data_IF_364019442390
#
_entry.id   IF_364019442390
#
_cell.length_a   1.000
_cell.length_b   1.000
_cell.length_c   1.000
_cell.angle_alpha   90.00
_cell.angle_beta   90.00
_cell.angle_gamma   90.00
#
_symmetry.space_group_name_H-M   'P 1'
#
loop_
_entity.id
_entity.type
_entity.pdbx_description
1 polymer ?
#
# COMPACT_ATOMS: atom_id res chain seq x y z
N UNK A 1 4.35 23.64 8.95
CA UNK A 1 4.60 22.59 7.40
C UNK A 1 5.88 22.60 6.41
N UNK A 2 6.56 23.83 6.56
CA UNK A 2 7.61 24.00 6.04
C UNK A 2 8.50 23.44 6.93
N UNK A 3 8.64 23.29 8.32
CA UNK A 3 9.38 23.41 9.04
C UNK A 3 9.51 21.88 9.77
N UNK A 4 7.71 21.25 9.49
CA UNK A 4 7.89 19.42 9.53
C UNK A 4 8.37 18.88 8.62
N UNK A 5 7.98 19.24 7.60
CA UNK A 5 8.82 18.69 6.08
C UNK A 5 10.60 19.10 6.09
N UNK A 6 10.98 20.00 6.73
CA UNK A 6 12.46 19.51 7.08
C UNK A 6 12.76 18.60 7.71
N UNK A 7 12.29 18.63 9.17
CA UNK A 7 12.22 17.76 10.18
C UNK A 7 11.94 15.86 9.73
N UNK A 8 11.18 15.92 8.64
CA UNK A 8 11.04 14.80 8.36
C UNK A 8 12.52 14.13 7.50
N UNK A 9 12.56 15.50 6.59
CA UNK A 9 13.91 14.98 5.59
C UNK A 9 15.44 14.75 6.50
N UNK A 10 15.20 15.65 7.83
CA UNK A 10 16.65 15.40 8.65
C UNK A 10 16.42 14.00 9.61
N UNK A 11 15.10 13.71 9.57
CA UNK A 11 15.23 12.25 10.17
C UNK A 11 15.27 11.38 9.02
N UNK A 12 14.86 11.31 8.11
CA UNK A 12 14.90 9.99 7.32
C UNK A 12 16.77 10.63 6.63
N UNK A 13 17.38 11.71 6.58
CA UNK A 13 18.76 11.43 6.58
C UNK A 13 19.36 10.56 7.21
N UNK A 14 19.45 10.76 8.82
CA UNK A 14 20.24 10.04 9.99
C UNK A 14 19.66 8.80 9.67
N UNK A 15 18.47 8.28 9.17
CA UNK A 15 18.17 6.89 9.22
C UNK A 15 18.64 5.91 8.09
N UNK A 16 19.61 6.92 7.02
CA UNK A 16 20.21 6.47 5.85
C UNK A 16 19.36 6.31 4.58
N UNK A 17 18.32 6.39 4.54
CA UNK A 17 17.35 6.11 4.06
C UNK A 17 17.89 6.92 2.50
N UNK A 18 18.12 8.52 2.49
CA UNK A 18 18.73 8.75 1.03
C UNK A 18 19.62 8.40 0.45
N UNK A 19 20.56 7.48 1.60
CA UNK A 19 21.89 6.57 1.01
C UNK A 19 21.53 5.27 0.44
N UNK A 20 20.43 5.02 1.04
CA UNK A 20 20.07 3.09 0.40
C UNK A 20 18.78 3.04 -0.36
N UNK A 21 18.01 4.15 -0.36
CA UNK A 21 17.16 3.71 -0.80
C UNK A 21 16.75 4.48 -2.40
N UNK A 22 15.71 3.88 -3.31
CA UNK A 22 15.22 4.51 -4.43
C UNK A 22 14.06 5.06 -4.87
N UNK A 23 13.71 6.14 -5.67
CA UNK A 23 12.45 7.25 -5.73
C UNK A 23 11.10 5.71 -6.18
N UNK A 24 11.45 4.49 -6.83
CA UNK A 24 10.92 3.29 -6.65
C UNK A 24 10.57 2.60 -5.52
N UNK A 25 11.62 2.33 -4.81
CA UNK A 25 11.50 1.84 -3.12
C UNK A 25 10.58 2.41 -2.25
N UNK A 26 10.67 3.78 -2.58
CA UNK A 26 10.10 4.30 -2.15
C UNK A 26 8.61 4.74 -2.26
N UNK A 27 8.09 4.91 -3.32
CA UNK A 27 6.88 4.62 -4.27
C UNK A 27 6.02 3.46 -3.56
N UNK A 28 6.92 2.16 -3.26
CA UNK A 28 6.31 0.94 -3.12
C UNK A 28 5.89 1.21 -1.67
N UNK A 29 6.72 2.11 -0.86
CA UNK A 29 6.41 2.23 0.61
C UNK A 29 5.01 2.93 0.50
N UNK A 30 4.59 3.85 -0.15
CA UNK A 30 4.00 4.79 -0.28
C UNK A 30 2.62 4.39 -0.47
N UNK A 31 2.31 3.31 -1.36
CA UNK A 31 1.49 2.49 -1.98
C UNK A 31 1.46 1.94 -0.44
N UNK A 32 1.88 1.10 0.10
CA UNK A 32 1.53 0.57 1.50
C UNK A 32 1.26 1.30 2.21
N UNK A 33 1.93 2.60 2.47
CA UNK A 33 0.43 3.33 3.68
C UNK A 33 -0.81 4.10 2.69
N UNK A 34 -0.85 4.23 1.87
CA UNK A 34 -2.19 4.38 1.13
C UNK A 34 -3.05 3.02 1.85
N UNK A 35 -2.69 2.51 1.32
CA UNK A 35 -3.63 1.26 1.74
C UNK A 35 -4.07 1.20 3.41
N UNK A 36 -3.21 0.70 4.00
CA UNK A 36 -3.41 1.62 5.48
C UNK A 36 -4.75 2.48 5.72
N UNK A 37 -4.48 3.81 5.15
CA UNK A 37 -5.14 4.66 5.00
C UNK A 37 -6.46 3.95 4.22
N UNK A 38 -6.59 3.38 2.89
CA UNK A 38 -7.80 2.75 2.87
C UNK A 38 -8.75 1.76 3.44
N UNK A 39 -7.46 1.03 3.84
CA UNK A 39 -8.52 -0.08 5.41
C UNK A 39 -8.92 0.55 6.01
N UNK A 40 -8.43 1.95 7.48
CA UNK A 40 -8.70 2.63 7.91
C UNK A 40 -10.55 3.49 7.76
N UNK A 41 -10.20 3.68 6.74
CA UNK A 41 -11.35 4.18 6.05
C UNK A 41 -12.81 3.25 6.03
N UNK A 42 -12.18 2.56 5.39
CA UNK A 42 -13.14 0.61 5.03
C UNK A 42 -14.12 0.65 6.28
N UNK A 43 -13.23 0.47 7.66
CA UNK A 43 -13.28 0.21 8.72
C UNK A 43 -14.26 1.48 9.93
N UNK A 44 -14.07 2.58 8.66
CA UNK A 44 -14.37 3.96 10.05
C UNK A 44 -13.89 4.23 11.56
N UNK A 45 -12.41 3.96 11.18
CA UNK A 45 -11.30 4.39 12.59
C UNK A 45 -10.81 5.25 12.81
N UNK A 46 -11.32 5.91 13.05
CA UNK A 46 -11.01 8.28 13.18
C UNK A 46 -9.37 7.81 14.24
N UNK A 47 -8.81 6.82 14.38
CA UNK A 47 -7.85 6.46 15.11
C UNK A 47 -6.91 6.82 14.03
N UNK A 48 -6.91 5.25 13.41
CA UNK A 48 -6.21 4.99 11.98
C UNK A 48 -6.21 5.83 11.31
N UNK A 49 -7.39 6.31 10.99
CA UNK A 49 -7.03 7.56 9.95
C UNK A 49 -6.37 8.43 10.15
N UNK A 50 -6.55 9.55 11.07
CA UNK A 50 -5.37 10.20 11.35
C UNK A 50 -3.72 9.64 11.50
N UNK A 51 -3.55 8.52 11.58
CA UNK A 51 -2.20 7.91 11.79
C UNK A 51 -1.75 7.79 10.22
N UNK A 52 -2.42 6.99 9.70
CA UNK A 52 -2.27 6.83 8.05
C UNK A 52 -2.13 7.85 7.13
N UNK A 53 -3.00 9.45 7.45
CA UNK A 53 -3.07 10.29 6.52
C UNK A 53 -1.63 11.20 6.83
N UNK A 54 -0.90 10.73 8.21
CA UNK A 54 0.09 11.29 8.66
C UNK A 54 1.34 10.75 7.67
N UNK A 55 1.39 9.26 7.94
CA UNK A 55 2.10 8.33 7.12
C UNK A 55 2.74 8.08 5.74
N UNK A 56 1.17 8.46 5.29
CA UNK A 56 1.39 8.95 4.08
C UNK A 56 1.90 10.08 3.39
N UNK A 57 1.71 11.32 4.39
CA UNK A 57 2.21 12.44 3.86
C UNK A 57 3.95 12.29 3.68
N UNK A 58 4.37 11.77 5.23
CA UNK A 58 5.86 11.48 5.88
C UNK A 58 5.95 10.72 4.62
N UNK A 59 5.58 9.35 3.96
CA UNK A 59 6.32 9.04 2.64
C UNK A 59 6.39 9.73 1.59
N UNK A 60 5.69 10.72 1.27
CA UNK A 60 5.70 11.75 0.04
C UNK A 60 6.59 12.59 0.33
N UNK A 61 6.85 13.01 0.96
CA UNK A 61 7.83 14.20 1.54
C UNK A 61 9.04 13.60 1.23
N UNK A 62 9.44 12.15 1.77
CA UNK A 62 10.49 11.56 1.39
C UNK A 62 10.50 11.09 0.26
N UNK A 63 10.02 10.76 -0.68
CA UNK A 63 9.44 9.86 -2.20
C UNK A 63 10.33 11.47 -2.76
N UNK A 64 9.54 13.03 -2.68
CA UNK A 64 9.71 13.99 -3.62
C UNK A 64 11.41 14.11 -3.02
N UNK A 65 12.28 14.02 -2.04
CA UNK A 65 13.24 14.28 -2.03
C UNK A 65 13.97 13.18 -2.88
N UNK A 66 14.07 12.15 -2.71
CA UNK A 66 14.64 11.10 -3.41
C UNK A 66 14.54 11.69 -4.75
N UNK A 67 13.75 11.43 -5.78
CA UNK A 67 13.38 12.15 -6.98
C UNK A 67 13.89 13.36 -7.30
N UNK A 68 14.63 13.83 -6.55
CA UNK A 68 15.34 14.97 -7.01
C UNK A 68 16.70 15.03 -6.90
N UNK A 69 17.27 14.14 -6.23
CA UNK A 69 18.53 13.40 -6.08
C UNK A 69 18.90 12.28 -6.93
N UNK A 70 17.82 11.63 -7.27
CA UNK A 70 18.52 10.10 -7.90
C UNK A 70 17.33 9.99 -9.43
N UNK A 71 18.04 9.29 -10.36
CA UNK A 71 17.21 9.08 -11.39
C UNK A 71 16.89 7.36 -11.44
N UNK A 72 15.82 6.81 -12.04
CA UNK A 72 15.30 5.73 -12.23
C UNK A 72 15.60 5.20 -13.73
N UNK A 73 15.60 4.01 -13.40
CA UNK A 73 15.25 3.16 -14.97
C UNK A 73 13.75 3.32 -15.34
N UNK A 74 13.37 4.09 -16.76
CA UNK A 74 12.10 4.20 -17.64
C UNK A 74 11.74 3.09 -17.73
N UNK A 75 12.26 1.91 -17.31
CA UNK A 75 11.85 0.85 -18.24
C UNK A 75 10.19 0.05 -17.15
N UNK A 76 10.11 0.62 -16.27
CA UNK A 76 8.88 0.20 -15.67
C UNK A 76 7.51 1.19 -16.13
N UNK A 77 7.82 2.08 -16.85
CA UNK A 77 6.78 2.90 -17.18
C UNK A 77 6.33 2.62 -18.82
N UNK A 78 6.79 1.60 -19.42
CA UNK A 78 6.28 0.51 -20.08
C UNK A 78 5.20 -0.39 -20.05
N UNK A 79 5.11 -0.93 -18.62
CA UNK A 79 4.56 -1.92 -18.09
C UNK A 79 2.98 -2.01 -18.34
N UNK A 80 2.10 -3.13 -18.56
CA UNK A 80 0.62 -2.72 -18.33
C UNK A 80 0.46 -2.48 -17.32
N UNK A 81 1.31 -3.16 -16.24
CA UNK A 81 0.91 -2.69 -14.58
C UNK A 81 0.07 -1.74 -14.27
N UNK A 82 0.32 -0.25 -15.02
CA UNK A 82 -0.22 1.23 -14.98
C UNK A 82 -1.15 1.23 -15.13
N UNK A 83 -1.78 0.31 -16.51
CA UNK A 83 -3.00 0.26 -17.00
C UNK A 83 -4.06 -0.72 -16.10
N UNK A 84 -3.14 -1.84 -15.61
CA UNK A 84 -3.92 -2.89 -14.52
C UNK A 84 -4.62 -1.65 -13.71
N UNK A 85 -3.25 -0.89 -12.55
CA UNK A 85 -3.70 -0.48 -11.65
C UNK A 85 -4.79 0.47 -12.01
N UNK A 86 -5.24 1.50 -13.03
CA UNK A 86 -5.85 2.21 -12.57
C UNK A 86 -7.26 1.53 -13.32
N UNK A 87 -7.45 0.82 -13.79
CA UNK A 87 -8.70 -0.64 -13.89
C UNK A 87 -9.40 -0.88 -12.47
N UNK A 88 -8.39 -0.81 -11.66
CA UNK A 88 -8.43 -1.59 -10.25
C UNK A 88 -9.00 0.08 -9.32
N UNK A 89 -8.79 0.97 -9.84
CA UNK A 89 -9.13 2.49 -9.12
C UNK A 89 -10.18 2.62 -10.10
N UNK A 90 -10.74 2.43 -11.13
CA UNK A 90 -12.43 2.31 -11.89
C UNK A 90 -12.93 1.24 -10.85
N UNK A 91 -13.17 -0.12 -11.07
CA UNK A 91 -13.34 -0.73 -10.44
C UNK A 91 -13.73 -0.52 -8.70
N UNK A 92 -12.98 -0.25 -8.22
CA UNK A 92 -12.85 0.32 -6.73
C UNK A 92 -13.86 1.51 -6.62
N UNK A 93 -13.98 2.70 -7.33
CA UNK A 93 -14.79 3.77 -7.40
C UNK A 93 -15.84 3.11 -7.70
N UNK A 94 -16.59 2.40 -8.57
CA UNK A 94 -17.34 1.70 -9.30
C UNK A 94 -18.92 1.52 -8.21
N UNK A 95 -17.66 0.30 -7.45
CA UNK A 95 -18.09 -0.34 -6.12
C UNK A 95 -18.58 0.50 -5.22
N UNK A 96 -18.03 1.70 -4.85
CA UNK A 96 -18.40 2.72 -3.99
C UNK A 96 -19.86 3.66 -4.20
N UNK A 97 -20.07 3.33 -5.39
CA UNK A 97 -20.93 3.97 -6.12
C UNK A 97 -22.14 3.31 -6.89
N UNK A 98 -22.16 1.36 -6.02
CA UNK A 98 -22.65 0.41 -6.30
C UNK A 98 -23.83 0.36 -7.76
N UNK A 99 -21.95 0.82 -8.66
CA UNK A 99 -21.90 0.14 -10.02
C UNK A 99 -21.67 -1.19 -10.46
N UNK A 100 -22.45 -1.66 -11.65
CA UNK A 100 -21.76 -2.26 -12.34
C UNK A 100 -20.18 -2.70 -12.75
N UNK A 101 -19.18 -3.75 -12.27
CA UNK A 101 -17.88 -3.36 -12.79
C UNK A 101 -17.38 -4.41 -13.22
N UNK A 102 -18.38 -5.21 -14.11
CA UNK A 102 -18.41 -7.04 -15.24
C UNK A 102 -17.19 -6.33 -16.24
N UNK A 103 -17.33 -5.15 -17.23
CA UNK A 103 -16.50 -4.85 -17.91
C UNK A 103 -14.78 -4.25 -17.33
N UNK A 104 -15.04 -3.59 -16.46
CA UNK A 104 -13.78 -3.21 -16.14
C UNK A 104 -12.88 -4.57 -15.40
N UNK A 105 -13.69 -5.53 -14.64
CA UNK A 105 -13.04 -6.60 -14.38
C UNK A 105 -12.66 -7.52 -15.46
N UNK A 106 -13.19 -7.43 -16.51
CA UNK A 106 -12.59 -8.19 -17.70
C UNK A 106 -11.55 -7.69 -18.75
N UNK A 107 -11.28 -6.03 -19.08
CA UNK A 107 -10.46 -5.70 -18.89
C UNK A 107 -9.25 -5.64 -17.91
N UNK A 108 -9.13 -5.22 -16.49
CA UNK A 108 -8.31 -5.41 -15.70
C UNK A 108 -7.41 -7.43 -16.00
N UNK A 109 -8.48 -8.26 -15.90
CA UNK A 109 -7.37 -8.91 -16.24
C UNK A 109 -7.15 -9.12 -17.30
N UNK A 110 -7.24 -8.81 -18.91
CA UNK A 110 -6.82 -8.62 -19.88
C UNK A 110 -5.62 -7.83 -19.67
N UNK A 111 -5.24 -6.70 -18.94
CA UNK A 111 -4.25 -6.18 -18.39
C UNK A 111 -3.35 -7.17 -17.58
N UNK A 112 -3.86 -7.86 -17.13
CA UNK A 112 -2.97 -8.67 -15.94
C UNK A 112 -2.52 -9.89 -16.67
N UNK A 113 -3.17 -10.65 -17.68
CA UNK A 113 -2.67 -11.21 -18.74
C UNK A 113 -1.68 -10.91 -19.96
N UNK A 114 -1.53 -9.71 -19.84
CA UNK A 114 -0.12 -9.04 -20.64
C UNK A 114 0.81 -8.85 -19.98
N UNK A 115 0.79 -8.34 -18.13
CA UNK A 115 1.54 -8.22 -17.81
C UNK A 115 2.19 -9.59 -17.64
N UNK A 116 1.49 -10.97 -17.41
CA UNK A 116 2.03 -12.34 -17.33
C UNK A 116 2.77 -12.35 -18.16
N UNK A 117 2.51 -11.79 -19.70
CA UNK A 117 3.31 -12.03 -20.89
C UNK A 117 5.08 -11.18 -20.76
N UNK A 118 4.62 -9.90 -20.04
CA UNK A 118 5.86 -9.22 -20.45
C UNK A 118 7.10 -10.11 -19.36
N UNK A 119 6.82 -10.64 -18.20
CA UNK A 119 7.52 -11.68 -17.42
C UNK A 119 7.34 -13.06 -18.01
N UNK A 120 7.49 -13.29 -19.10
CA UNK A 120 7.17 -14.65 -19.83
C UNK A 120 6.11 -15.52 -18.94
N UNK A 121 5.22 -15.24 -18.15
CA UNK A 121 4.53 -16.34 -17.82
C UNK A 121 2.72 -16.50 -18.38
N UNK A 122 2.12 -17.30 -18.24
CA UNK A 122 0.91 -17.55 -18.35
C UNK A 122 0.02 -17.56 -17.46
N UNK A 123 -1.31 -16.42 -17.92
CA UNK A 123 -2.32 -16.28 -17.03
C UNK A 123 -2.84 -17.22 -16.00
N UNK A 124 -2.85 -18.37 -16.78
CA UNK A 124 -3.36 -19.89 -16.53
C UNK A 124 -2.45 -20.79 -15.94
N UNK A 125 -1.11 -20.48 -15.63
CA UNK A 125 0.07 -21.17 -14.91
C UNK A 125 -0.19 -20.31 -13.66
N UNK A 126 -0.15 -18.56 -13.66
CA UNK A 126 -0.14 -17.57 -12.77
C UNK A 126 -1.28 -18.29 -11.84
N UNK A 127 -2.39 -18.94 -12.29
CA UNK A 127 -3.49 -18.77 -11.41
C UNK A 127 -3.96 -20.50 -10.91
N UNK A 128 -2.97 -21.34 -11.48
CA UNK A 128 -3.13 -22.49 -11.16
C UNK A 128 -1.89 -22.91 -9.96
N UNK A 129 -1.15 -21.97 -9.87
CA UNK A 129 -0.52 -21.67 -8.48
C UNK A 129 -1.07 -20.94 -7.34
N UNK A 130 -1.17 -20.42 -7.78
CA UNK A 130 -2.07 -20.08 -6.47
C UNK A 130 -3.37 -20.58 -6.33
N UNK A 131 -3.91 -21.02 -6.95
CA UNK A 131 -4.70 -22.34 -7.02
C UNK A 131 -4.55 -23.46 -5.55
N UNK A 132 -3.87 -23.57 -6.58
CA UNK A 132 -3.09 -24.87 -5.66
C UNK A 132 -2.40 -24.53 -4.13
N UNK A 133 -2.03 -23.54 -3.94
CA UNK A 133 -1.97 -23.00 -2.30
C UNK A 133 -3.09 -22.58 -1.93
N UNK A 134 -4.19 -21.91 -2.34
CA UNK A 134 -5.54 -21.71 -1.64
C UNK A 134 -6.29 -23.18 -1.30
N UNK A 135 -6.40 -23.11 -2.49
CA UNK A 135 -7.64 -25.17 -2.71
C UNK A 135 -6.90 -25.80 -1.41
N UNK A 136 -5.89 -25.49 -0.38
CA UNK A 136 -5.51 -26.83 0.53
C UNK A 136 -5.31 -25.84 1.69
N UNK A 137 -6.08 -24.30 1.64
CA UNK A 137 -6.30 -23.39 2.69
C UNK A 137 -7.44 -23.93 3.89
N UNK A 138 -7.65 -24.09 5.06
CA UNK A 138 -8.27 -24.25 6.11
C UNK A 138 -8.21 -22.61 6.74
N UNK A 139 -9.36 -22.26 7.30
CA UNK A 139 -10.00 -21.06 7.98
C UNK A 139 -11.05 -21.01 8.20
N UNK A 140 -11.87 -19.48 8.42
CA UNK A 140 -13.16 -19.14 8.93
C UNK A 140 -13.09 -17.52 8.40
N UNK A 141 -14.26 -17.43 7.65
CA UNK A 141 -14.50 -15.97 7.91
C UNK A 141 -15.12 -15.11 9.57
N UNK A 142 -13.82 -13.91 9.34
CA UNK A 142 -14.50 -13.15 10.59
C UNK A 142 -14.43 -12.00 9.96
N UNK A 143 -15.06 -11.12 10.04
CA UNK A 143 -15.51 -9.86 10.03
C UNK A 143 -15.31 -9.27 8.00
N UNK A 144 -16.48 -10.18 7.34
CA UNK A 144 -16.32 -10.64 6.22
C UNK A 144 -14.90 -10.56 5.29
N UNK A 145 -13.64 -11.04 6.21
CA UNK A 145 -12.62 -11.54 5.66
C UNK A 145 -12.16 -12.89 5.66
N UNK A 146 -11.63 -13.54 5.58
CA UNK A 146 -11.75 -15.20 5.57
C UNK A 146 -9.81 -15.06 6.38
N UNK A 147 -9.75 -15.46 7.15
CA UNK A 147 -9.11 -15.89 8.24
C UNK A 147 -8.48 -17.33 8.53
N UNK A 148 -6.96 -17.62 7.90
CA UNK A 148 -6.76 -18.65 8.13
C UNK A 148 -6.56 -19.40 9.58
N UNK A 149 -6.68 -20.86 9.95
CA UNK A 149 -6.23 -21.53 11.08
C UNK A 149 -5.14 -21.99 11.19
N UNK A 150 -3.67 -21.69 10.71
CA UNK A 150 -2.29 -21.43 11.31
C UNK A 150 -2.05 -20.16 12.75
N UNK A 151 -1.28 -20.65 13.62
CA UNK A 151 -1.57 -19.86 14.98
C UNK A 151 -0.71 -18.75 14.83
N UNK A 152 0.54 -18.89 13.71
CA UNK A 152 1.66 -17.98 13.36
C UNK A 152 1.08 -16.71 12.95
N UNK A 153 0.26 -16.41 12.67
CA UNK A 153 -0.48 -15.43 11.92
C UNK A 153 -2.13 -14.88 12.15
N UNK A 154 -2.36 -14.98 13.63
CA UNK A 154 -3.91 -14.32 14.25
C UNK A 154 -3.24 -12.93 14.17
N UNK A 155 -2.38 -12.05 13.48
CA UNK A 155 -2.18 -10.39 13.76
C UNK A 155 -2.07 -9.95 12.19
N UNK A 156 -2.19 -10.89 10.97
CA UNK A 156 -1.69 -10.17 9.77
C UNK A 156 -3.43 -9.34 9.05
N UNK A 157 -4.05 -9.62 10.10
CA UNK A 157 -5.00 -8.64 9.89
C UNK A 157 -5.44 -7.77 11.02
N UNK A 158 -5.49 -6.51 11.81
CA UNK A 158 -4.85 -6.44 13.52
C UNK A 158 -4.06 -6.56 13.63
N UNK A 159 -2.43 -6.26 12.86
CA UNK A 159 -2.01 -5.27 14.10
C UNK A 159 -2.10 -4.32 13.69
N UNK A 160 -3.21 -3.80 14.43
CA UNK A 160 -3.05 -2.14 14.77
C UNK A 160 -1.44 -1.88 15.22
N UNK A 161 -0.57 -1.37 14.32
CA UNK A 161 0.71 -1.26 15.19
C UNK A 161 0.63 -0.45 16.97
N UNK A 162 1.48 -1.37 17.31
CA UNK A 162 1.20 -1.04 19.39
C UNK A 162 0.89 0.48 18.90
N UNK A 163 -0.21 0.94 19.13
CA UNK A 163 -0.55 2.64 19.51
C UNK A 163 0.59 3.46 20.17
N UNK A 164 1.90 4.07 18.92
CA UNK A 164 2.89 4.77 19.26
C UNK A 164 2.71 5.78 20.81
N UNK A 165 3.29 4.72 21.77
CA UNK A 165 3.24 5.18 22.93
C UNK A 165 3.71 6.96 22.85
N UNK A 166 2.45 7.93 22.94
CA UNK A 166 3.09 9.26 23.53
C UNK A 166 4.58 9.46 23.88
N UNK A 167 5.09 10.47 23.79
CA UNK A 167 6.13 10.76 24.55
C UNK A 167 5.63 11.46 25.53
N UNK A 168 5.68 11.40 26.96
CA UNK A 168 5.00 12.28 27.87
C UNK A 168 6.00 13.71 27.83
N UNK A 169 5.66 14.59 27.00
CA UNK A 169 6.17 15.82 26.64
C UNK A 169 5.44 16.68 27.24
N UNK A 170 4.53 16.98 28.33
CA UNK A 170 4.28 17.92 28.88
C UNK A 170 5.00 19.27 28.20
N UNK A 171 3.66 20.39 26.57
CA UNK A 171 4.07 21.33 26.56
C UNK A 171 3.63 22.21 28.21
N UNK A 172 4.77 22.73 29.00
CA UNK A 172 4.61 23.73 29.72
C UNK A 172 4.54 25.18 29.03
N UNK A 173 3.18 25.86 28.87
CA UNK A 173 3.25 26.87 28.50
C UNK A 173 3.52 27.69 29.42
N UNK A 174 5.08 28.07 29.99
CA UNK A 174 5.05 29.40 30.55
C UNK A 174 4.32 30.79 30.06
N UNK A 175 3.73 31.38 30.97
CA UNK A 175 2.59 32.55 31.35
C UNK A 175 3.24 33.79 29.95
#
# INVERSE_FOLDING_TARGET
MKELNENIITWAQDKGIFDSSSPLKQLTKTFEEVTELVTALVQKNEEEIVDAIGDVNVTLVILKKLAESTKESGDLANSKIFILINWIVEIFKKICQNKDVTIDVVRAQEMLHRVAQENNQTIESCTQSAYNVIAKRTGKMVDGVFVKDDPTEANSLQAAKPARKKPKGGIKTNE
#
